data_IF_244050526076
#
_entry.id   IF_244050526076
#
_cell.length_a   1.000
_cell.length_b   1.000
_cell.length_c   1.000
_cell.angle_alpha   90.00
_cell.angle_beta   90.00
_cell.angle_gamma   90.00
#
_symmetry.space_group_name_H-M   'P 1'
#
loop_
_entity.id
_entity.type
_entity.pdbx_description
1 polymer ?
#
# COMPACT_ATOMS: atom_id res chain seq x y z
N UNK A 1 10.22 -6.87 31.24
CA UNK A 1 10.57 -6.35 30.13
C UNK A 1 9.53 -6.60 28.95
N UNK A 2 9.25 -5.14 28.68
CA UNK A 2 8.15 -4.88 27.85
C UNK A 2 8.61 -4.03 27.06
N UNK A 3 8.77 -4.48 25.69
CA UNK A 3 8.61 -2.72 25.09
C UNK A 3 7.29 -2.66 24.31
N UNK A 4 6.88 -1.56 24.69
CA UNK A 4 5.90 -1.27 24.06
C UNK A 4 5.69 -0.33 22.82
N UNK A 5 4.75 -1.13 21.87
CA UNK A 5 4.40 -1.37 20.49
C UNK A 5 4.65 0.42 19.99
N UNK A 6 5.77 -0.05 18.99
CA UNK A 6 6.18 1.29 18.36
C UNK A 6 5.30 1.78 17.60
N UNK A 7 4.15 3.16 18.27
CA UNK A 7 3.42 3.99 17.61
C UNK A 7 2.75 3.31 15.99
N UNK A 8 1.82 2.81 15.99
CA UNK A 8 0.91 2.68 15.01
C UNK A 8 0.28 4.26 14.89
N UNK A 9 0.79 4.81 13.85
CA UNK A 9 0.51 6.14 13.49
C UNK A 9 -1.44 5.82 13.22
N UNK A 10 -2.12 5.96 14.26
CA UNK A 10 -3.82 6.17 13.81
C UNK A 10 -3.64 7.23 12.77
N UNK A 11 -3.88 6.33 11.67
CA UNK A 11 -5.05 7.38 10.55
C UNK A 11 -5.84 8.07 11.49
N UNK A 12 -6.54 9.26 11.44
CA UNK A 12 -8.10 9.36 12.08
C UNK A 12 -9.30 9.00 11.21
N UNK A 13 -10.31 8.77 11.95
CA UNK A 13 -11.22 8.10 11.41
C UNK A 13 -12.20 8.61 10.48
N UNK A 14 -11.95 10.11 9.96
CA UNK A 14 -12.42 11.05 8.70
C UNK A 14 -11.32 10.50 7.91
N UNK A 15 -9.97 10.81 7.74
CA UNK A 15 -8.81 10.68 7.05
C UNK A 15 -9.38 9.12 6.68
N UNK A 16 -9.40 7.89 7.12
CA UNK A 16 -9.83 6.66 6.65
C UNK A 16 -10.85 6.66 5.95
N UNK A 17 -11.94 7.43 6.18
CA UNK A 17 -13.15 7.13 5.55
C UNK A 17 -13.32 8.04 4.05
N UNK A 18 -12.27 8.82 3.74
CA UNK A 18 -12.15 9.54 3.00
C UNK A 18 -11.51 8.56 1.87
N UNK A 19 -10.21 8.08 2.33
CA UNK A 19 -9.11 6.72 1.88
C UNK A 19 -10.39 6.00 0.84
N UNK A 20 -11.14 5.33 1.93
CA UNK A 20 -11.78 4.40 1.30
C UNK A 20 -12.94 4.64 0.63
N UNK A 21 -13.65 6.12 0.19
CA UNK A 21 -14.22 6.73 -0.13
C UNK A 21 -13.60 7.16 -1.85
N UNK A 22 -12.02 6.99 -1.73
CA UNK A 22 -11.49 7.34 -2.79
C UNK A 22 -11.30 6.41 -3.88
N UNK A 23 -10.77 5.23 -2.94
CA UNK A 23 -10.52 3.45 -3.35
C UNK A 23 -11.69 3.10 -3.66
N UNK A 24 -13.53 3.62 -3.58
CA UNK A 24 -14.57 3.01 -3.20
C UNK A 24 -14.60 3.78 -5.31
N UNK A 25 -14.22 5.16 -5.28
CA UNK A 25 -14.53 5.60 -6.46
C UNK A 25 -13.51 5.36 -8.01
N UNK A 26 -12.27 5.28 -7.63
CA UNK A 26 -11.25 5.19 -8.48
C UNK A 26 -11.06 3.22 -9.00
N UNK A 27 -11.02 2.61 -7.59
CA UNK A 27 -10.24 1.18 -8.25
C UNK A 27 -11.17 0.39 -8.63
N UNK A 28 -11.51 -0.74 -9.97
CA UNK A 28 -12.14 -0.73 -10.75
C UNK A 28 -12.63 -2.13 -9.96
N UNK A 29 -14.13 -2.28 -9.22
CA UNK A 29 -14.34 -3.53 -8.90
C UNK A 29 -14.31 -4.99 -10.12
N UNK A 30 -13.69 -5.82 -9.00
CA UNK A 30 -13.49 -7.06 -9.44
C UNK A 30 -12.04 -7.19 -10.16
N UNK A 31 -11.24 -5.98 -9.84
CA UNK A 31 -9.66 -5.81 -10.59
C UNK A 31 -8.96 -6.15 -9.30
N UNK A 32 -7.75 -6.80 -10.32
CA UNK A 32 -6.45 -7.59 -9.39
C UNK A 32 -5.57 -6.23 -8.68
N UNK A 33 -5.77 -5.36 -7.39
CA UNK A 33 -5.46 -4.91 -6.56
C UNK A 33 -4.15 -4.83 -5.51
N UNK A 34 -2.97 -4.20 -6.08
CA UNK A 34 -1.83 -3.88 -5.00
C UNK A 34 -1.66 -3.19 -4.01
N UNK A 35 -1.32 -3.52 -3.18
CA UNK A 35 -1.51 -2.61 -1.69
C UNK A 35 -0.03 -2.62 -1.16
N UNK A 36 0.49 -1.14 -1.64
CA UNK A 36 1.92 -0.97 -1.76
C UNK A 36 2.43 -0.28 0.11
N UNK A 37 3.68 -1.14 0.21
CA UNK A 37 4.14 -0.77 1.88
C UNK A 37 3.11 -0.92 2.97
N UNK A 38 2.32 -1.84 2.33
CA UNK A 38 1.16 -2.68 3.18
C UNK A 38 1.56 -3.03 4.65
N UNK A 39 1.10 -2.99 5.59
CA UNK A 39 0.34 -3.21 7.14
C UNK A 39 -0.63 -4.30 7.43
N UNK A 40 -1.44 -4.01 8.44
CA UNK A 40 -2.24 -4.32 8.92
C UNK A 40 -3.86 -4.37 8.99
N UNK A 41 -3.99 -3.38 7.55
CA UNK A 41 -4.77 -3.00 7.30
C UNK A 41 -5.22 -2.12 6.02
N UNK A 42 -5.85 -2.31 4.67
CA UNK A 42 -5.28 -1.65 3.25
C UNK A 42 -6.43 -0.41 3.36
N UNK A 43 -7.68 0.03 4.18
CA UNK A 43 -8.44 1.07 4.19
C UNK A 43 -9.42 0.50 2.55
N UNK A 44 -9.63 -0.49 1.90
CA UNK A 44 -10.32 -0.87 0.73
C UNK A 44 -11.28 -0.77 1.20
N UNK A 45 -12.47 -0.41 0.58
CA UNK A 45 -14.12 -0.26 0.89
C UNK A 45 -14.32 -1.76 0.61
N UNK A 46 -14.92 -1.93 2.14
CA UNK A 46 -15.20 -3.49 2.32
C UNK A 46 -16.07 -4.02 1.37
N UNK A 47 -17.86 -3.25 1.06
CA UNK A 47 -18.31 -3.82 0.10
C UNK A 47 -17.92 -4.27 -1.40
N UNK A 48 -17.11 -3.72 -1.86
CA UNK A 48 -16.84 -4.35 -3.12
C UNK A 48 -15.44 -4.98 -3.16
N UNK A 49 -16.30 -6.66 -3.83
CA UNK A 49 -15.43 -7.47 -4.09
C UNK A 49 -14.37 -7.03 -5.58
N UNK A 50 -13.18 -7.28 -5.07
CA UNK A 50 -11.88 -7.56 -5.82
C UNK A 50 -11.52 -9.15 -6.18
N UNK A 51 -10.60 -9.19 -7.30
CA UNK A 51 -10.75 -10.84 -7.87
C UNK A 51 -9.43 -11.29 -7.12
N UNK A 52 -8.33 -10.38 -6.89
CA UNK A 52 -7.50 -10.35 -6.00
C UNK A 52 -6.90 -9.18 -5.06
N UNK A 53 -6.47 -8.90 -4.24
CA UNK A 53 -5.34 -8.02 -3.36
C UNK A 53 -4.18 -8.64 -2.68
N UNK A 54 -3.31 -8.05 -3.16
CA UNK A 54 -2.01 -8.52 -2.48
C UNK A 54 -1.02 -7.49 -1.98
N UNK A 55 -0.77 -7.94 -0.95
CA UNK A 55 0.05 -6.48 -0.16
C UNK A 55 1.43 -7.20 -0.53
N UNK A 56 2.13 -5.47 -0.41
CA UNK A 56 3.77 -5.53 -0.09
C UNK A 56 4.17 -4.98 0.78
N UNK A 57 5.21 -5.68 1.78
CA UNK A 57 5.13 -4.80 2.91
C UNK A 57 6.29 -5.33 3.61
N UNK A 58 6.65 -4.70 4.59
CA UNK A 58 8.70 -5.24 5.63
C UNK A 58 8.15 -6.28 6.63
N UNK A 59 6.74 -6.41 7.37
CA UNK A 59 6.65 -6.93 8.66
C UNK A 59 5.30 -7.81 8.21
N UNK A 60 5.72 -9.46 8.23
CA UNK A 60 4.74 -10.36 7.87
C UNK A 60 3.83 -10.82 8.67
N UNK A 61 4.10 -10.29 9.92
CA UNK A 61 2.64 -10.39 11.19
C UNK A 61 1.58 -9.65 10.85
N UNK A 62 2.13 -7.81 10.93
CA UNK A 62 1.11 -7.36 10.25
C UNK A 62 0.05 -7.53 8.69
N UNK A 63 1.31 -7.68 7.62
CA UNK A 63 0.49 -8.80 6.57
C UNK A 63 -0.33 -9.74 6.59
N UNK A 64 -0.11 -11.04 7.19
CA UNK A 64 -0.65 -11.89 7.67
C UNK A 64 -2.20 -11.64 8.87
N UNK A 65 -2.00 -10.52 9.15
CA UNK A 65 -3.48 -9.97 10.02
C UNK A 65 -4.36 -8.74 9.22
N UNK A 66 -3.45 -8.62 8.14
CA UNK A 66 -4.35 -7.64 7.52
C UNK A 66 -5.78 -8.39 6.66
N UNK A 67 -7.19 -8.34 7.04
CA UNK A 67 -8.17 -8.98 6.40
C UNK A 67 -8.63 -8.55 4.75
N UNK A 68 -8.21 -7.74 4.47
CA UNK A 68 -8.60 -7.61 3.07
C UNK A 68 -7.45 -7.64 2.10
N UNK A 69 -6.16 -8.61 2.49
CA UNK A 69 -4.82 -8.98 1.60
C UNK A 69 -5.76 -10.95 1.37
N UNK A 70 -5.55 -11.63 -0.09
CA UNK A 70 -5.36 -12.59 -0.66
C UNK A 70 -4.19 -12.93 -0.40
N UNK A 71 -3.13 -12.21 -0.47
CA UNK A 71 -1.63 -12.72 -0.81
C UNK A 71 -1.01 -11.81 0.01
N UNK A 72 0.53 -12.16 0.39
CA UNK A 72 1.58 -11.53 0.18
C UNK A 72 2.71 -11.10 0.18
N UNK A 73 3.61 -10.41 0.00
CA UNK A 73 4.62 -10.37 -0.21
C UNK A 73 6.06 -9.66 0.90
N UNK A 74 6.66 -10.44 1.89
CA UNK A 74 7.43 -9.80 2.72
C UNK A 74 8.68 -9.30 1.67
N UNK A 75 8.80 -7.60 1.78
CA UNK A 75 9.50 -6.84 1.11
C UNK A 75 10.15 -5.68 1.17
N UNK A 76 11.41 -5.58 1.71
CA UNK A 76 11.63 -4.02 1.58
C UNK A 76 12.06 -3.16 0.25
N UNK A 77 11.21 -2.53 0.13
CA UNK A 77 11.31 -1.75 -0.94
C UNK A 77 12.31 -0.74 -1.29
N UNK A 78 13.19 0.19 0.01
CA UNK A 78 13.94 0.81 -0.21
C UNK A 78 15.60 -0.45 -0.14
N UNK A 79 15.43 -1.57 -0.06
CA UNK A 79 16.47 -2.62 -0.52
C UNK A 79 16.60 -3.01 -1.84
N UNK A 80 15.11 -3.48 -2.28
CA UNK A 80 15.30 -3.89 -3.36
C UNK A 80 13.61 -3.36 -4.24
N UNK A 81 14.05 -2.31 -5.05
CA UNK A 81 12.61 -1.68 -5.48
C UNK A 81 11.89 -2.69 -6.34
N UNK A 82 12.82 -3.66 -7.41
CA UNK A 82 11.65 -4.65 -8.22
C UNK A 82 10.79 -5.39 -7.73
N UNK A 83 9.35 -4.92 -7.93
CA UNK A 83 8.12 -5.95 -7.78
C UNK A 83 8.64 -7.49 -8.29
N UNK A 84 7.77 -8.37 -7.33
CA UNK A 84 8.15 -10.05 -7.77
C UNK A 84 6.98 -10.34 -8.77
N UNK A 85 6.39 -9.53 -9.41
CA UNK A 85 5.13 -9.76 -10.34
C UNK A 85 5.21 -9.36 -11.75
N UNK A 86 4.63 -10.24 -12.74
CA UNK A 86 4.41 -10.25 -13.73
C UNK A 86 3.78 -8.31 -13.89
N UNK A 87 4.77 -7.67 -15.42
CA UNK A 87 4.07 -6.94 -15.93
C UNK A 87 2.78 -6.77 -16.34
N UNK A 88 2.11 -5.94 -16.25
CA UNK A 88 1.10 -5.49 -16.92
C UNK A 88 -0.30 -6.88 -15.79
N UNK A 89 -0.08 -7.17 -14.58
CA UNK A 89 -0.49 -7.90 -14.09
C UNK A 89 -1.74 -7.43 -13.22
N UNK A 90 -1.95 -6.03 -12.29
CA UNK A 90 -2.97 -5.68 -11.94
C UNK A 90 -3.58 -4.56 -12.22
N UNK A 91 -4.83 -4.17 -11.93
CA UNK A 91 -5.80 -3.50 -12.43
C UNK A 91 -5.86 -2.21 -11.82
N UNK A 92 -5.23 -1.82 -10.54
CA UNK A 92 -4.87 -1.12 -9.49
C UNK A 92 -3.71 -0.97 -8.60
N UNK A 93 -3.53 0.11 -8.19
CA UNK A 93 -2.41 0.14 -7.47
C UNK A 93 -2.91 1.19 -5.82
N UNK A 94 -2.68 0.39 -4.74
CA UNK A 94 -2.82 1.64 -3.77
C UNK A 94 -1.43 1.86 -2.69
N UNK A 95 -1.33 3.21 -2.30
CA UNK A 95 0.25 3.54 -1.76
C UNK A 95 -0.28 4.48 -0.44
N UNK A 96 -0.51 4.00 0.73
CA UNK A 96 -1.66 4.82 1.64
C UNK A 96 -0.46 5.53 2.77
N UNK A 97 -0.68 6.73 2.88
CA UNK A 97 0.41 7.21 4.07
C UNK A 97 1.62 6.61 3.77
N UNK A 98 2.33 6.31 2.87
CA UNK A 98 3.89 5.79 3.14
C UNK A 98 5.01 5.89 1.90
N UNK A 99 4.60 6.89 1.03
CA UNK A 99 5.38 6.87 0.27
C UNK A 99 6.66 7.75 0.76
N UNK A 100 6.23 9.06 2.08
CA UNK A 100 7.59 9.58 2.52
C UNK A 100 8.64 8.33 3.01
N UNK A 101 8.64 7.50 3.10
CA UNK A 101 9.11 6.60 3.66
C UNK A 101 9.90 5.51 2.62
N UNK A 102 9.88 5.99 1.34
CA UNK A 102 10.87 5.60 -0.02
C UNK A 102 12.29 6.45 0.48
N UNK A 103 13.22 5.70 -0.20
CA UNK A 103 14.37 6.08 -0.28
C UNK A 103 14.81 6.67 -1.79
N UNK A 104 13.69 5.73 -2.38
CA UNK A 104 13.85 5.27 -3.93
C UNK A 104 12.95 5.60 -4.30
N UNK A 105 11.74 6.74 -4.76
CA UNK A 105 10.32 6.32 -4.62
C UNK A 105 10.33 6.69 -6.13
N UNK A 106 11.00 7.34 -7.24
CA UNK A 106 11.17 6.81 -8.67
C UNK A 106 10.93 5.82 -9.14
N UNK A 107 12.15 4.86 -8.83
CA UNK A 107 12.32 4.08 -8.86
C UNK A 107 10.66 2.65 -8.62
N UNK A 108 10.39 2.65 -7.42
CA UNK A 108 9.30 2.46 -7.04
C UNK A 108 8.03 2.53 -7.79
N UNK A 109 8.14 3.66 -7.73
CA UNK A 109 6.68 4.37 -8.79
C UNK A 109 6.81 3.80 -10.37
N UNK A 110 8.39 3.69 -10.80
CA UNK A 110 8.45 3.22 -12.25
C UNK A 110 8.35 1.23 -12.32
N UNK A 111 8.75 0.85 -11.11
CA UNK A 111 8.01 -0.95 -11.01
C UNK A 111 6.71 -0.91 -10.81
N UNK A 112 5.97 -0.09 -10.21
CA UNK A 112 4.47 -0.38 -9.86
C UNK A 112 4.28 -0.07 -11.27
N UNK A 113 4.73 1.10 -11.80
CA UNK A 113 4.24 1.17 -13.62
C UNK A 113 4.11 0.12 -14.16
N UNK A 114 5.59 -0.40 -13.91
CA UNK A 114 5.34 -1.99 -15.22
C UNK A 114 4.23 -3.06 -15.00
N UNK A 115 4.54 -3.10 -13.71
CA UNK A 115 3.52 -4.36 -13.30
C UNK A 115 2.10 -3.89 -13.63
N UNK A 116 1.00 -2.68 -13.20
CA UNK A 116 0.09 -2.27 -13.58
C UNK A 116 -0.56 -2.19 -15.05
N UNK A 117 -0.92 -3.05 -15.64
CA UNK A 117 -1.95 -2.38 -16.28
C UNK A 117 -1.97 -1.23 -17.19
N UNK A 118 -1.90 -1.12 -18.52
CA UNK A 118 -1.96 0.53 -19.02
C UNK A 118 -3.50 0.73 -19.15
N UNK A 119 -3.17 1.87 -18.19
CA UNK A 119 -4.49 3.05 -18.16
C UNK A 119 -4.78 2.62 -16.83
N UNK A 120 -3.90 1.66 -15.56
CA UNK A 120 -4.83 1.17 -14.41
C UNK A 120 -4.20 2.60 -13.09
N UNK A 121 -4.68 2.76 -12.71
CA UNK A 121 -4.58 3.98 -11.90
C UNK A 121 -3.45 2.90 -10.71
N UNK A 122 -2.76 4.26 -9.67
CA UNK A 122 -1.81 4.15 -8.99
C UNK A 122 -2.29 5.54 -8.03
N UNK A 123 -3.05 5.26 -6.72
CA UNK A 123 -3.32 5.88 -5.84
C UNK A 123 -2.23 6.43 -4.75
N UNK A 124 -2.32 7.26 -4.74
CA UNK A 124 -1.01 7.71 -3.41
C UNK A 124 -1.78 8.80 -2.16
N UNK A 125 -1.79 8.46 -1.62
CA UNK A 125 -2.38 9.73 -0.17
C UNK A 125 -1.21 9.41 0.85
N UNK A 126 -0.80 10.87 0.87
CA UNK A 126 0.08 11.27 2.17
C UNK A 126 -0.63 11.96 3.10
N UNK A 127 0.10 12.04 4.25
CA UNK A 127 0.53 13.01 5.25
C UNK A 127 1.29 14.21 5.46
N UNK A 128 0.71 15.22 5.48
CA UNK A 128 1.79 16.72 6.20
C UNK A 128 2.45 16.35 7.32
N UNK A 129 2.08 14.99 8.14
CA UNK A 129 2.91 14.73 9.39
C UNK A 129 4.15 14.25 8.88
N UNK A 130 5.00 14.97 8.30
CA UNK A 130 6.42 14.68 8.65
C UNK A 130 7.12 13.94 10.01
N UNK A 131 7.35 13.02 10.13
CA UNK A 131 8.54 12.66 11.14
C UNK A 131 9.50 13.07 10.85
N UNK A 132 10.44 14.17 11.06
CA UNK A 132 11.99 14.78 11.31
C UNK A 132 12.81 13.16 11.47
N UNK A 133 12.50 12.12 12.07
CA UNK A 133 13.44 11.10 12.45
C UNK A 133 13.26 10.10 11.24
N UNK A 134 12.31 10.18 10.57
CA UNK A 134 12.37 9.28 9.26
C UNK A 134 12.23 9.98 7.47
N UNK A 135 12.62 11.75 7.56
CA UNK A 135 12.98 12.57 6.59
C UNK A 135 14.49 11.92 6.19
N UNK A 136 14.71 11.40 4.74
CA UNK A 136 15.97 11.53 4.55
C UNK A 136 16.62 12.50 4.16
N UNK A 137 17.35 12.88 4.22
CA UNK A 137 18.62 13.93 3.46
C UNK A 137 18.92 13.55 2.12
#
# INVERSE_FOLDING_TARGET
MGPEAAHARHIDAASIAAITSLYREILPPGGAILDLLSGWVSHLPPEIPYSRVVGVGTNACELAENPFLDEWRVQDLNSNPCLPFATAEFDGAALCVSIQHLTRPCEVIREVGRVLKPGAPLIVTFSNCCLPTRAIA
#
